data_IF_585194327081
#
_entry.id   IF_585194327081
#
_cell.length_a   1.000
_cell.length_b   1.000
_cell.length_c   1.000
_cell.angle_alpha   90.00
_cell.angle_beta   90.00
_cell.angle_gamma   90.00
#
_symmetry.space_group_name_H-M   'P 1'
#
loop_
_entity.id
_entity.type
_entity.pdbx_description
1 polymer ?
#
# COMPACT_ATOMS: atom_id res chain seq x y z
N UNK A 1 -13.33 -6.38 1.27
CA UNK A 1 -13.50 -6.55 -0.11
C UNK A 1 -15.05 -7.10 -0.06
N UNK A 2 -15.59 -7.13 -1.16
CA UNK A 2 -16.58 -7.84 -1.60
C UNK A 2 -16.60 -9.18 -2.42
N UNK A 3 -17.09 -10.22 -2.70
CA UNK A 3 -16.91 -11.98 -2.19
C UNK A 3 -16.15 -11.78 -4.10
N UNK A 4 -16.76 -10.85 -5.17
CA UNK A 4 -16.13 -11.29 -6.42
C UNK A 4 -14.39 -11.01 -6.98
N UNK A 5 -14.55 -9.81 -5.81
CA UNK A 5 -13.00 -9.09 -5.57
C UNK A 5 -11.88 -10.54 -5.16
N UNK A 6 -12.55 -11.11 -4.00
CA UNK A 6 -12.24 -11.74 -3.13
C UNK A 6 -11.79 -13.16 -4.02
N UNK A 7 -12.87 -13.64 -4.91
CA UNK A 7 -12.83 -14.60 -5.67
C UNK A 7 -11.55 -14.42 -7.12
N UNK A 8 -11.94 -13.71 -7.55
CA UNK A 8 -11.26 -12.76 -8.96
C UNK A 8 -9.88 -12.77 -8.46
N UNK A 9 -9.37 -12.72 -7.22
CA UNK A 9 -7.96 -12.65 -6.12
C UNK A 9 -7.37 -13.72 -6.38
N UNK A 10 -8.27 -14.53 -5.84
CA UNK A 10 -7.92 -16.10 -5.17
C UNK A 10 -7.07 -17.09 -6.84
N UNK A 11 -8.09 -16.74 -7.68
CA UNK A 11 -8.20 -17.24 -9.02
C UNK A 11 -7.53 -16.78 -10.01
N UNK A 12 -7.18 -15.85 -10.04
CA UNK A 12 -6.32 -15.02 -11.37
C UNK A 12 -4.59 -14.81 -10.42
N UNK A 13 -4.78 -14.51 -8.93
CA UNK A 13 -3.64 -13.77 -8.09
C UNK A 13 -3.92 -12.62 -8.24
N UNK A 14 -2.74 -11.77 -7.79
CA UNK A 14 -2.21 -10.45 -7.99
C UNK A 14 -0.78 -10.57 -7.67
N UNK A 15 -0.37 -9.20 -8.70
CA UNK A 15 1.49 -8.54 -8.36
C UNK A 15 0.81 -7.58 -8.03
N UNK A 16 1.71 -6.95 -7.50
CA UNK A 16 1.98 -5.12 -6.83
C UNK A 16 3.29 -4.97 -7.16
N UNK A 17 3.40 -3.68 -7.73
CA UNK A 17 4.78 -3.17 -7.78
C UNK A 17 4.95 -1.90 -7.69
N UNK A 18 5.52 -1.75 -6.60
CA UNK A 18 6.01 -0.09 -6.49
C UNK A 18 7.39 -0.55 -6.57
N UNK A 19 7.86 0.67 -7.41
CA UNK A 19 9.52 0.99 -7.62
C UNK A 19 9.84 1.66 -6.57
N UNK A 20 11.69 1.14 -7.18
CA UNK A 20 12.13 1.88 -5.40
C UNK A 20 12.53 3.55 -5.99
N UNK A 21 11.77 4.29 -5.10
CA UNK A 21 12.64 5.75 -5.69
C UNK A 21 13.81 6.43 -5.30
N UNK A 22 14.49 5.59 -4.40
CA UNK A 22 15.56 5.75 -4.04
C UNK A 22 16.53 6.55 -5.14
N UNK A 23 16.58 6.49 -6.25
CA UNK A 23 16.96 6.59 -7.81
C UNK A 23 16.50 8.14 -7.95
N UNK A 24 15.12 8.29 -7.93
CA UNK A 24 14.79 9.54 -8.90
C UNK A 24 14.30 10.87 -7.37
N UNK A 25 14.12 10.04 -6.28
CA UNK A 25 13.85 11.62 -5.64
C UNK A 25 14.90 11.38 -4.61
N UNK A 26 15.20 12.76 -4.15
CA UNK A 26 16.28 13.25 -2.53
C UNK A 26 15.84 12.75 -1.85
N UNK A 27 16.79 12.48 -0.68
CA UNK A 27 16.51 12.08 1.26
C UNK A 27 15.46 12.95 2.03
N UNK A 28 15.38 14.20 0.92
CA UNK A 28 14.62 15.54 1.38
C UNK A 28 12.95 14.75 0.84
N UNK A 29 12.67 14.90 -0.49
CA UNK A 29 11.72 14.38 -1.31
C UNK A 29 11.09 12.83 -0.11
N UNK A 30 12.01 11.73 -0.01
CA UNK A 30 11.41 10.90 0.21
C UNK A 30 11.07 11.01 2.01
N UNK A 31 11.49 11.97 3.06
CA UNK A 31 11.46 12.36 4.16
C UNK A 31 9.78 12.93 3.97
N UNK A 32 9.81 14.13 3.25
CA UNK A 32 8.61 14.78 2.93
C UNK A 32 7.43 13.93 2.79
N UNK A 33 7.38 12.75 1.43
CA UNK A 33 6.45 11.99 1.16
C UNK A 33 5.96 10.92 2.26
N UNK A 34 6.92 10.45 3.10
CA UNK A 34 6.63 9.49 4.12
C UNK A 34 5.83 10.24 5.16
N UNK A 35 6.06 11.56 5.59
CA UNK A 35 5.37 12.17 6.55
C UNK A 35 3.90 12.90 5.89
N UNK A 36 3.65 12.94 4.10
CA UNK A 36 2.07 13.04 3.63
C UNK A 36 1.34 11.66 3.65
N UNK A 37 2.51 10.49 3.49
CA UNK A 37 1.41 9.63 3.50
C UNK A 37 1.00 8.78 4.96
N UNK A 38 1.93 9.21 5.64
CA UNK A 38 1.61 8.82 7.53
C UNK A 38 0.05 9.74 7.88
N UNK A 39 0.41 10.90 7.27
CA UNK A 39 -0.54 11.92 7.63
C UNK A 39 -2.21 11.61 6.83
N UNK A 40 -2.06 10.92 5.64
CA UNK A 40 -3.21 10.34 5.22
C UNK A 40 -4.08 9.31 6.47
N UNK A 41 -3.33 8.45 6.99
CA UNK A 41 -3.77 7.73 7.47
C UNK A 41 -4.20 8.24 8.92
N UNK A 42 -3.74 9.36 9.51
CA UNK A 42 -4.18 10.34 10.65
C UNK A 42 -3.04 10.24 11.70
N UNK A 43 -2.00 9.78 11.05
CA UNK A 43 -1.01 9.74 12.04
C UNK A 43 -0.18 10.98 12.63
N UNK A 44 0.01 10.90 13.64
CA UNK A 44 0.75 12.43 13.99
C UNK A 44 1.79 12.34 13.06
N UNK A 45 1.96 13.82 12.74
CA UNK A 45 3.41 14.02 11.72
C UNK A 45 4.58 15.75 12.05
N UNK A 46 5.14 15.72 11.65
CA UNK A 46 5.19 17.25 11.12
C UNK A 46 4.62 17.77 9.68
N UNK A 47 3.76 18.66 10.16
CA UNK A 47 2.62 19.50 9.06
C UNK A 47 3.52 20.06 8.24
N UNK A 48 4.33 20.48 8.30
CA UNK A 48 5.20 21.35 7.43
C UNK A 48 5.76 20.09 5.97
N UNK A 49 6.56 19.66 6.59
CA UNK A 49 6.59 18.00 6.26
C UNK A 49 5.91 17.76 5.03
N UNK A 50 4.69 17.40 5.50
CA UNK A 50 3.30 17.15 4.98
C UNK A 50 2.96 17.64 4.08
N UNK A 51 2.96 18.45 4.60
CA UNK A 51 2.30 20.30 3.41
C UNK A 51 3.50 20.01 1.72
N UNK A 52 4.55 19.42 1.91
CA UNK A 52 5.31 19.40 0.91
C UNK A 52 5.62 17.90 0.34
N UNK A 53 5.48 17.15 1.30
CA UNK A 53 4.83 15.71 1.44
C UNK A 53 4.09 15.29 0.22
N UNK A 54 2.66 16.22 0.10
CA UNK A 54 2.07 16.51 -0.95
C UNK A 54 2.34 16.80 -2.26
N UNK A 55 2.71 17.93 -2.08
CA UNK A 55 3.20 17.77 -3.36
C UNK A 55 4.42 16.95 -4.18
N UNK A 56 5.36 16.70 -3.98
CA UNK A 56 6.20 15.35 -3.84
C UNK A 56 5.02 14.05 -4.67
N UNK A 57 3.94 14.07 -3.64
CA UNK A 57 2.87 12.75 -4.27
C UNK A 57 2.49 13.19 -5.46
N UNK A 58 1.42 14.35 -5.35
CA UNK A 58 1.14 14.59 -6.64
C UNK A 58 2.29 14.94 -8.38
N UNK A 59 3.35 15.51 -7.71
CA UNK A 59 4.41 15.55 -9.11
C UNK A 59 5.03 14.49 -9.52
N UNK A 60 4.95 13.54 -8.96
CA UNK A 60 6.16 12.74 -8.80
C UNK A 60 5.70 10.79 -9.43
N UNK A 61 4.61 11.02 -9.37
CA UNK A 61 4.17 10.10 -9.80
C UNK A 61 3.13 9.03 -9.04
N UNK A 62 3.40 9.20 -7.94
CA UNK A 62 2.55 8.42 -6.46
C UNK A 62 1.56 8.55 -7.12
N UNK A 63 0.51 9.41 -6.73
CA UNK A 63 -0.73 9.77 -7.53
C UNK A 63 -0.94 8.36 -8.72
N UNK A 64 -0.18 8.42 -9.24
CA UNK A 64 -0.34 7.17 -10.71
C UNK A 64 -1.07 6.35 -10.63
N UNK A 65 -0.10 5.75 -9.23
CA UNK A 65 -0.63 4.42 -8.74
C UNK A 65 -1.46 4.38 -7.73
N UNK A 66 -1.55 5.32 -6.80
CA UNK A 66 -2.11 5.54 -5.31
C UNK A 66 -3.04 6.26 -5.66
N UNK A 67 -3.53 6.91 -6.96
CA UNK A 67 -4.94 7.71 -7.22
C UNK A 67 -4.48 9.12 -6.87
N UNK A 68 -5.26 10.31 -7.17
CA UNK A 68 -4.96 11.81 -6.30
C UNK A 68 -5.76 11.52 -5.31
N UNK A 69 -6.74 10.60 -4.85
CA UNK A 69 -7.22 10.72 -3.34
C UNK A 69 -6.19 9.22 -2.54
N UNK A 70 -5.49 9.20 -3.26
CA UNK A 70 -4.29 7.96 -1.98
C UNK A 70 -5.05 6.59 -1.72
N UNK A 71 -6.17 6.43 -2.61
CA UNK A 71 -7.24 5.50 -2.26
C UNK A 71 -6.53 4.46 -3.18
N UNK A 72 -5.61 3.69 -3.69
CA UNK A 72 -4.86 3.12 -4.24
C UNK A 72 -5.81 2.59 -5.52
N UNK A 73 -5.12 1.66 -6.17
CA UNK A 73 -5.92 1.26 -7.46
C UNK A 73 -5.60 -0.44 -7.37
N UNK A 74 -6.88 -1.16 -6.89
CA UNK A 74 -7.24 -2.85 -6.67
C UNK A 74 -6.53 -3.29 -8.12
N UNK A 75 -6.64 -3.40 -9.35
CA UNK A 75 -6.67 -4.02 -10.52
C UNK A 75 -4.75 -4.14 -10.34
N UNK A 76 -4.17 -2.29 -9.94
CA UNK A 76 -2.56 -2.61 -9.78
C UNK A 76 -2.17 -3.31 -8.40
N UNK A 77 -3.27 -3.56 -7.28
CA UNK A 77 -2.94 -4.33 -6.02
C UNK A 77 -2.10 -2.73 -5.26
N UNK A 78 -2.20 -1.75 -5.86
CA UNK A 78 -1.98 -0.35 -5.35
C UNK A 78 -2.77 -0.21 -3.77
N UNK A 79 -2.04 -0.04 -2.38
CA UNK A 79 -2.54 0.09 -1.60
C UNK A 79 -3.36 1.18 -1.00
N UNK A 80 -4.45 1.26 -0.32
CA UNK A 80 -5.23 2.16 0.24
C UNK A 80 -4.14 2.99 1.29
N UNK A 81 -3.72 4.31 1.36
CA UNK A 81 -2.70 5.31 2.13
C UNK A 81 -4.03 5.61 2.86
N UNK A 82 -4.96 6.10 2.89
CA UNK A 82 -6.19 6.45 3.70
C UNK A 82 -6.41 5.37 5.01
N UNK A 83 -6.31 4.56 4.77
CA UNK A 83 -6.60 3.27 5.79
C UNK A 83 -5.27 3.47 6.92
N UNK A 84 -5.48 2.30 7.96
CA UNK A 84 -4.77 2.25 8.96
C UNK A 84 -4.02 0.73 8.78
N UNK A 85 -4.20 0.07 7.61
CA UNK A 85 -4.02 -1.32 7.61
C UNK A 85 -2.52 -1.54 6.54
N UNK A 86 -1.45 -1.66 7.49
CA UNK A 86 0.00 -1.24 6.63
C UNK A 86 0.73 -2.89 7.24
N UNK A 87 0.55 -3.30 6.04
CA UNK A 87 0.89 -4.65 5.52
C UNK A 87 2.60 -4.65 5.50
N UNK A 88 3.06 -3.55 4.81
CA UNK A 88 4.43 -3.64 4.44
C UNK A 88 5.92 -2.34 4.96
N UNK A 89 4.73 -1.01 5.85
CA UNK A 89 5.46 -0.65 6.17
C UNK A 89 5.01 -1.32 8.13
N UNK A 90 6.10 -1.29 9.31
CA UNK A 90 5.98 -1.55 9.86
C UNK A 90 5.68 -0.55 11.22
N UNK A 91 4.22 0.04 10.88
CA UNK A 91 3.56 1.67 11.07
C UNK A 91 3.09 0.86 12.69
N UNK A 92 2.29 0.31 12.80
CA UNK A 92 1.86 -0.30 14.49
C UNK A 92 2.72 -0.56 15.03
N UNK A 93 4.05 -1.67 14.77
CA UNK A 93 4.87 -1.28 15.97
C UNK A 93 5.67 -0.70 16.12
N UNK A 94 5.76 0.32 15.76
CA UNK A 94 6.97 1.31 15.70
C UNK A 94 6.60 2.10 16.94
N UNK A 95 7.46 2.64 17.94
CA UNK A 95 7.36 2.94 19.57
C UNK A 95 7.22 4.82 19.64
N UNK A 96 7.75 4.84 17.85
CA UNK A 96 8.26 6.59 17.94
C UNK A 96 7.19 7.34 16.52
N UNK A 97 7.03 8.51 16.17
CA UNK A 97 6.19 9.08 15.82
C UNK A 97 7.74 9.14 14.03
N UNK A 98 9.02 9.02 14.45
CA UNK A 98 10.32 9.06 14.04
C UNK A 98 10.03 7.54 13.25
N UNK A 99 10.31 6.74 14.49
CA UNK A 99 10.46 5.69 13.82
C UNK A 99 9.33 5.10 12.45
N UNK A 100 8.04 5.15 12.74
CA UNK A 100 6.96 5.28 11.93
C UNK A 100 7.45 6.14 10.79
N UNK A 101 7.81 7.18 10.12
CA UNK A 101 8.31 7.90 9.51
C UNK A 101 9.19 7.10 8.56
N UNK A 102 10.64 6.62 9.30
CA UNK A 102 11.82 5.70 9.04
C UNK A 102 11.15 4.12 8.39
N UNK A 103 10.50 3.84 8.64
CA UNK A 103 9.38 2.82 8.44
C UNK A 103 8.96 2.81 6.83
N UNK A 104 8.13 4.12 6.67
CA UNK A 104 7.40 4.43 5.45
C UNK A 104 8.37 4.66 4.46
N UNK A 105 9.57 5.47 4.94
CA UNK A 105 10.83 6.22 3.94
C UNK A 105 11.32 4.55 3.55
N UNK A 106 11.63 3.81 4.52
CA UNK A 106 12.05 2.28 4.03
C UNK A 106 11.45 2.07 2.70
N UNK A 107 10.22 1.85 2.88
CA UNK A 107 9.32 1.04 1.76
C UNK A 107 9.32 2.45 0.35
N UNK A 108 9.23 3.41 0.18
CA UNK A 108 9.31 4.49 -0.64
C UNK A 108 10.74 4.00 -1.10
N UNK A 109 11.78 4.24 -0.61
CA UNK A 109 13.23 4.04 -0.96
C UNK A 109 13.76 2.69 -1.68
N UNK A 110 13.00 1.70 -1.02
CA UNK A 110 13.21 0.39 -1.49
C UNK A 110 12.49 -0.17 -2.46
N UNK A 111 11.53 0.20 -2.88
CA UNK A 111 10.28 -0.43 -3.74
C UNK A 111 9.53 -1.58 -2.75
N UNK A 112 8.29 -1.79 -3.35
CA UNK A 112 7.56 -3.25 -3.01
C UNK A 112 7.51 -4.00 -4.34
N UNK A 113 7.63 -5.42 -4.27
CA UNK A 113 7.52 -6.26 -5.33
C UNK A 113 6.79 -7.58 -4.73
N UNK A 114 5.32 -7.87 -4.58
CA UNK A 114 4.36 -8.75 -3.88
C UNK A 114 3.58 -9.43 -5.41
N UNK A 115 3.54 -10.93 -4.87
CA UNK A 115 2.83 -11.45 -5.50
C UNK A 115 2.19 -12.61 -5.15
N UNK A 116 0.49 -12.26 -4.87
CA UNK A 116 0.09 -13.38 -4.39
C UNK A 116 -0.66 -14.19 -5.89
N UNK A 117 0.30 -15.75 -5.86
CA UNK A 117 -0.22 -16.39 -7.20
C UNK A 117 -1.47 -16.96 -7.29
N UNK A 118 -1.78 -17.29 -8.55
CA UNK A 118 -2.92 -17.76 -9.37
C UNK A 118 -3.21 -19.48 -8.38
N UNK A 119 -4.38 -19.61 -7.82
CA UNK A 119 -4.75 -20.70 -7.09
C UNK A 119 -5.80 -21.72 -8.03
N UNK A 120 -6.41 -20.94 -9.23
CA UNK A 120 -7.48 -21.74 -10.20
C UNK A 120 -6.84 -22.81 -10.79
N UNK A 121 -5.25 -23.18 -10.86
CA UNK A 121 -4.80 -24.31 -11.17
C UNK A 121 -4.39 -24.99 -10.40
N UNK A 122 -4.82 -24.89 -9.15
CA UNK A 122 -4.05 -25.71 -7.79
C UNK A 122 -5.96 -26.18 -7.41
N UNK A 123 -6.72 -25.29 -7.00
CA UNK A 123 -7.64 -25.07 -6.55
C UNK A 123 -9.13 -25.47 -7.89
N UNK A 124 -10.14 -26.38 -6.96
CA UNK A 124 -11.41 -26.70 -7.93
C UNK A 124 -12.10 -25.07 -7.67
N UNK A 125 -13.19 -25.32 -8.54
CA UNK A 125 -14.07 -24.19 -8.33
C UNK A 125 -14.84 -23.90 -6.73
N UNK A 126 -15.26 -25.06 -6.37
CA UNK A 126 -16.09 -25.30 -5.04
C UNK A 126 -15.11 -24.97 -4.25
N UNK A 127 -13.91 -25.58 -4.04
CA UNK A 127 -12.92 -25.19 -3.28
C UNK A 127 -12.79 -23.60 -3.02
N UNK A 128 -12.57 -23.19 -4.32
CA UNK A 128 -12.24 -21.82 -4.26
C UNK A 128 -13.53 -20.98 -3.65
N UNK A 129 -14.61 -21.34 -3.73
CA UNK A 129 -15.85 -20.92 -3.32
C UNK A 129 -16.13 -21.05 -1.72
N UNK A 130 -15.75 -22.04 -1.62
CA UNK A 130 -15.66 -22.47 0.06
C UNK A 130 -14.27 -21.61 0.79
N UNK A 131 -13.55 -21.22 0.07
CA UNK A 131 -12.73 -20.37 0.47
C UNK A 131 -12.80 -18.60 0.89
N UNK A 132 -13.59 -18.44 -0.25
CA UNK A 132 -14.16 -17.30 -0.40
C UNK A 132 -14.93 -16.82 0.30
N UNK A 133 -15.97 -18.18 0.73
CA UNK A 133 -16.65 -17.95 1.84
C UNK A 133 -16.28 -18.20 3.53
N UNK A 134 -15.29 -18.48 3.64
CA UNK A 134 -14.27 -18.57 4.73
C UNK A 134 -14.02 -17.18 5.44
N UNK A 135 -13.30 -16.79 4.37
CA UNK A 135 -12.13 -15.63 4.38
C UNK A 135 -13.45 -14.26 4.30
N UNK A 136 -14.49 -14.77 3.98
CA UNK A 136 -16.18 -13.45 4.30
C UNK A 136 -16.24 -13.61 5.53
N UNK A 137 -16.23 -14.84 6.22
CA UNK A 137 -16.23 -14.74 7.65
C UNK A 137 -15.20 -13.99 8.67
N UNK A 138 -14.42 -13.64 8.07
CA UNK A 138 -13.60 -13.28 8.59
C UNK A 138 -12.78 -12.49 8.66
N UNK A 139 -13.87 -11.02 7.94
CA UNK A 139 -14.00 -9.77 7.50
C UNK A 139 -14.89 -9.18 8.22
#
# INVERSE_FOLDING_TARGET
GDAADIETTIRKGRKGNMPAHKAILSAEEITEAANYVLSLSGEKVNQELASKGKEVFNTKGCSGCHTPAATGMKALGSANLTDKIWTQAHVPEADSAEAKVVAVKAVISSGIQREMPAWESRLSNDEIKVLVAYLKLLS
#
